data_IF_664709758855
#
_entry.id   IF_664709758855
#
_cell.length_a   1.000
_cell.length_b   1.000
_cell.length_c   1.000
_cell.angle_alpha   90.00
_cell.angle_beta   90.00
_cell.angle_gamma   90.00
#
_symmetry.space_group_name_H-M   'P 1'
#
loop_
_entity.id
_entity.type
_entity.pdbx_description
1 polymer ?
#
# COMPACT_ATOMS: atom_id res chain seq x y z
N UNK A 1 -6.56 4.79 11.45
CA UNK A 1 -4.90 4.45 11.04
C UNK A 1 -4.13 5.59 11.36
N UNK A 2 -3.02 5.02 12.10
CA UNK A 2 -2.36 5.54 13.11
C UNK A 2 -0.83 6.15 11.81
N UNK A 3 -0.23 6.97 12.74
CA UNK A 3 1.06 7.43 12.54
C UNK A 3 2.04 6.19 12.45
N UNK A 4 1.86 5.16 13.29
CA UNK A 4 2.52 3.70 13.12
C UNK A 4 2.62 2.71 11.85
N UNK A 5 1.19 3.16 11.23
CA UNK A 5 1.33 2.49 9.83
C UNK A 5 2.19 2.89 8.99
N UNK A 6 2.30 4.35 8.89
CA UNK A 6 3.15 4.94 8.19
C UNK A 6 4.64 5.42 8.17
N UNK A 7 5.10 5.22 9.20
CA UNK A 7 6.17 5.12 9.79
C UNK A 7 6.66 3.77 9.40
N UNK A 8 6.06 2.56 9.73
CA UNK A 8 6.60 1.11 9.19
C UNK A 8 6.89 1.11 7.62
N UNK A 9 5.95 1.57 7.09
CA UNK A 9 6.04 2.00 5.29
C UNK A 9 6.97 2.89 4.96
N UNK A 10 7.47 3.56 6.09
CA UNK A 10 8.74 5.04 6.09
C UNK A 10 10.28 4.01 5.92
N UNK A 11 10.12 3.25 7.16
CA UNK A 11 11.13 2.05 7.19
C UNK A 11 11.80 1.64 5.65
N UNK A 12 10.64 0.60 5.78
CA UNK A 12 10.28 -0.36 3.98
C UNK A 12 11.49 0.45 2.80
N UNK A 13 10.37 1.92 2.75
CA UNK A 13 11.02 2.30 1.64
C UNK A 13 12.63 2.93 1.41
N UNK A 14 12.52 3.30 3.07
CA UNK A 14 14.07 3.90 2.77
C UNK A 14 15.25 2.53 3.01
N UNK A 15 14.40 1.53 3.67
CA UNK A 15 15.52 0.08 3.24
C UNK A 15 15.37 -0.63 2.56
N UNK A 16 14.54 -0.30 0.85
CA UNK A 16 14.57 -0.89 0.45
C UNK A 16 15.75 -0.25 -0.83
N UNK A 17 16.50 0.28 0.02
CA UNK A 17 17.96 0.59 -0.64
C UNK A 17 19.38 -0.01 -0.08
N UNK A 18 19.15 -1.04 0.72
CA UNK A 18 20.01 -1.79 1.82
C UNK A 18 19.41 -3.35 1.81
N UNK A 19 19.51 -3.97 1.05
CA UNK A 19 19.30 -5.33 1.02
C UNK A 19 19.76 -6.45 2.17
N UNK A 20 20.37 -6.13 3.10
CA UNK A 20 20.60 -6.78 4.39
C UNK A 20 19.52 -6.68 5.64
N UNK A 21 18.92 -6.42 5.78
CA UNK A 21 17.55 -5.83 6.66
C UNK A 21 15.98 -6.67 6.23
N UNK A 22 16.31 -7.66 6.05
CA UNK A 22 15.06 -8.76 5.96
C UNK A 22 15.25 -9.45 7.78
N UNK A 23 14.24 -8.95 8.55
CA UNK A 23 14.38 -9.16 9.82
C UNK A 23 14.14 -11.11 9.70
N UNK A 24 14.90 -11.43 10.02
CA UNK A 24 14.69 -13.31 10.34
C UNK A 24 13.48 -13.99 11.26
N UNK A 25 12.67 -12.93 11.38
CA UNK A 25 11.21 -13.42 12.45
C UNK A 25 10.03 -14.16 11.75
N UNK A 26 10.27 -14.49 10.43
CA UNK A 26 9.35 -15.14 9.16
C UNK A 26 9.07 -16.53 9.26
N UNK A 27 9.80 -17.22 10.75
CA UNK A 27 9.72 -18.66 11.19
C UNK A 27 9.19 -18.63 12.54
N UNK A 28 7.66 -19.11 12.33
CA UNK A 28 7.22 -19.81 13.70
C UNK A 28 6.51 -18.72 14.63
N UNK A 29 4.59 -19.10 14.97
CA UNK A 29 3.78 -18.24 15.60
C UNK A 29 2.12 -18.88 15.01
N UNK A 30 2.66 -20.36 15.10
CA UNK A 30 0.93 -21.14 15.56
C UNK A 30 0.99 -21.25 16.75
N UNK A 31 0.06 -20.66 17.06
CA UNK A 31 -0.45 -20.68 18.77
C UNK A 31 -2.03 -21.11 18.61
N UNK A 32 -3.00 -22.70 18.97
CA UNK A 32 -4.13 -22.87 18.80
C UNK A 32 -4.62 -22.94 20.65
N UNK A 33 -5.68 -22.99 20.44
CA UNK A 33 -5.97 -22.21 21.60
C UNK A 33 -6.31 -23.21 22.86
N UNK A 34 -6.29 -22.89 24.61
CA UNK A 34 -6.29 -23.51 25.76
C UNK A 34 -7.28 -22.94 26.20
N UNK A 35 -8.60 -23.63 26.22
CA UNK A 35 -9.54 -23.38 27.42
C UNK A 35 -9.58 -23.19 28.63
N UNK A 36 -10.26 -22.34 29.68
CA UNK A 36 -10.74 -22.40 31.21
C UNK A 36 -11.30 -21.55 31.41
N UNK A 37 -13.05 -21.91 31.87
CA UNK A 37 -13.76 -21.24 32.32
C UNK A 37 -13.88 -21.04 33.66
N UNK A 38 -14.14 -19.97 34.22
CA UNK A 38 -15.36 -19.44 35.39
C UNK A 38 -15.01 -18.29 35.94
N UNK A 39 -16.15 -17.78 36.78
CA UNK A 39 -16.34 -16.84 37.79
C UNK A 39 -16.98 -15.50 37.30
N UNK A 40 -18.16 -15.30 37.33
CA UNK A 40 -19.26 -14.47 37.71
C UNK A 40 -19.60 -13.16 38.42
N UNK A 41 -19.99 -12.02 38.01
CA UNK A 41 -20.58 -11.07 38.16
C UNK A 41 -21.14 -9.66 37.42
N UNK A 42 -22.16 -9.63 37.69
CA UNK A 42 -23.38 -9.10 36.65
C UNK A 42 -23.02 -7.47 36.94
N UNK A 43 -23.43 -5.93 36.39
CA UNK A 43 -24.11 -5.20 36.35
C UNK A 43 -23.82 -4.20 35.37
N UNK A 44 -24.55 -3.46 34.83
CA UNK A 44 -24.46 -2.23 34.06
C UNK A 44 -24.01 -1.90 32.60
N UNK A 45 -25.15 -1.66 31.84
CA UNK A 45 -24.74 -2.30 30.34
C UNK A 45 -23.82 -0.36 30.61
N UNK A 46 -22.99 -0.45 29.97
CA UNK A 46 -22.14 0.34 29.10
C UNK A 46 -22.03 0.04 27.82
N UNK A 47 -22.46 1.07 26.59
CA UNK A 47 -22.94 0.86 25.64
C UNK A 47 -21.34 0.49 25.09
N UNK A 48 -20.68 -0.54 24.71
CA UNK A 48 -19.28 -0.46 24.03
C UNK A 48 -19.88 -0.32 22.71
N UNK A 49 -19.66 1.28 22.64
CA UNK A 49 -19.11 1.94 20.80
C UNK A 49 -17.59 1.24 20.53
N UNK A 50 -16.91 0.27 20.46
CA UNK A 50 -16.00 -0.38 19.71
C UNK A 50 -16.82 -0.63 18.54
N UNK A 51 -17.22 0.04 17.83
CA UNK A 51 -17.00 0.92 16.05
C UNK A 51 -15.78 -0.45 15.62
N UNK A 52 -15.98 -1.74 15.22
CA UNK A 52 -14.99 -2.38 14.75
C UNK A 52 -13.83 -1.43 13.53
N UNK A 53 -13.00 -0.57 13.94
CA UNK A 53 -12.03 -0.10 13.04
C UNK A 53 -10.97 -1.18 12.44
N UNK A 54 -10.51 -1.05 11.20
CA UNK A 54 -9.34 -2.16 10.77
C UNK A 54 -8.47 -1.92 11.48
N UNK A 55 -8.04 -3.23 12.29
CA UNK A 55 -7.05 -2.83 13.51
C UNK A 55 -6.05 -2.71 12.64
N UNK A 56 -4.97 -1.56 13.07
CA UNK A 56 -3.91 -1.29 12.15
C UNK A 56 -3.07 -2.17 12.29
N UNK A 57 -2.81 -3.20 13.15
CA UNK A 57 -1.73 -4.25 13.40
C UNK A 57 -2.40 -5.44 11.29
N UNK A 58 -3.52 -5.43 11.56
CA UNK A 58 -4.23 -6.54 10.02
C UNK A 58 -3.98 -5.63 8.79
N UNK A 59 -3.52 -4.25 8.88
CA UNK A 59 -3.29 -3.19 7.92
C UNK A 59 -1.60 -3.53 7.45
N UNK A 60 -0.98 -3.00 8.68
CA UNK A 60 0.51 -3.67 8.53
C UNK A 60 0.88 -4.84 8.37
N UNK A 61 -0.33 -5.93 8.46
CA UNK A 61 0.27 -7.07 8.19
C UNK A 61 -0.18 -7.32 6.66
N UNK A 62 -1.04 -7.03 5.47
CA UNK A 62 -1.58 -6.99 4.44
C UNK A 62 -0.07 -6.29 4.04
N UNK A 63 0.25 -4.99 4.24
CA UNK A 63 1.12 -4.43 3.75
C UNK A 63 2.51 -4.89 3.46
N UNK A 64 2.68 -5.31 4.34
CA UNK A 64 4.22 -6.64 5.24
C UNK A 64 3.82 -7.80 3.81
N UNK A 65 2.99 -8.10 3.49
CA UNK A 65 2.22 -9.61 2.81
C UNK A 65 2.82 -9.05 1.23
N UNK A 66 2.08 -8.17 0.81
CA UNK A 66 2.19 -7.59 -0.46
C UNK A 66 3.63 -6.75 -0.95
N UNK A 67 4.36 -6.48 -0.16
CA UNK A 67 5.92 -5.82 -0.02
C UNK A 67 6.42 -7.26 -0.51
N UNK A 68 6.34 -8.08 0.46
CA UNK A 68 7.13 -9.72 0.36
C UNK A 68 7.27 -10.41 -1.05
N UNK A 69 5.68 -9.90 -1.69
CA UNK A 69 4.90 -10.62 -2.71
C UNK A 69 5.55 -9.82 -4.17
N UNK A 70 5.77 -8.70 -3.42
CA UNK A 70 6.49 -7.84 -4.57
C UNK A 70 7.83 -8.43 -4.75
N UNK A 71 8.56 -8.11 -3.99
CA UNK A 71 9.90 -8.07 -3.38
C UNK A 71 10.42 -9.71 -4.13
N UNK A 72 9.73 -10.59 -4.02
CA UNK A 72 9.98 -11.78 -4.43
C UNK A 72 9.66 -12.14 -6.45
N UNK A 73 8.71 -11.17 -6.67
CA UNK A 73 8.15 -11.08 -8.10
C UNK A 73 8.88 -9.86 -8.76
N UNK A 74 10.35 -9.77 -8.35
CA UNK A 74 11.20 -8.66 -8.91
C UNK A 74 12.07 -8.76 -9.79
N UNK A 75 12.72 -10.07 -9.64
CA UNK A 75 13.48 -10.54 -10.76
C UNK A 75 12.47 -11.58 -11.78
N UNK A 76 11.21 -11.96 -11.85
CA UNK A 76 10.54 -12.36 -12.54
C UNK A 76 9.73 -11.14 -13.93
N UNK A 77 10.10 -11.72 -14.98
CA UNK A 77 9.06 -11.14 -16.42
C UNK A 77 7.63 -11.45 -15.93
N UNK A 78 7.43 -12.96 -15.50
CA UNK A 78 6.15 -13.13 -15.47
C UNK A 78 5.81 -13.96 -13.89
N UNK A 79 4.71 -13.24 -13.01
CA UNK A 79 4.79 -13.85 -11.64
C UNK A 79 4.70 -15.49 -11.62
N UNK A 80 5.48 -15.78 -10.38
CA UNK A 80 6.15 -17.12 -10.18
C UNK A 80 4.54 -18.13 -10.09
N UNK A 81 4.74 -19.56 -10.12
CA UNK A 81 3.36 -20.25 -10.48
C UNK A 81 3.09 -19.99 -8.69
N UNK A 82 3.40 -19.37 -7.66
CA UNK A 82 3.64 -19.26 -6.27
C UNK A 82 2.96 -17.96 -6.39
N UNK A 83 3.55 -16.84 -6.94
CA UNK A 83 3.12 -15.56 -6.85
C UNK A 83 1.16 -15.56 -6.71
N UNK A 84 1.01 -15.88 -8.03
CA UNK A 84 -0.36 -15.64 -8.46
C UNK A 84 -1.42 -16.27 -7.43
N UNK A 85 -1.36 -17.22 -6.60
CA UNK A 85 -2.38 -17.75 -5.99
C UNK A 85 -1.83 -17.43 -4.95
N UNK A 86 -1.10 -16.36 -4.19
CA UNK A 86 -0.63 -15.60 -2.92
C UNK A 86 -1.36 -14.23 -3.02
N UNK A 87 -1.16 -13.95 -4.15
CA UNK A 87 -2.15 -12.36 -4.70
C UNK A 87 -3.20 -12.93 -4.48
N UNK A 88 -3.84 -13.64 -5.03
CA UNK A 88 -5.51 -13.89 -4.76
C UNK A 88 -6.16 -14.18 -3.48
N UNK A 89 -5.23 -14.51 -2.94
CA UNK A 89 -5.43 -14.85 -1.47
C UNK A 89 -5.27 -13.58 -0.40
N UNK A 90 -4.42 -12.49 -0.61
CA UNK A 90 -4.64 -11.42 -0.71
C UNK A 90 -6.00 -10.32 -0.54
N UNK A 91 -5.58 -10.66 -2.53
CA UNK A 91 -7.25 -9.98 -2.80
C UNK A 91 -8.67 -10.76 -2.10
N UNK A 92 -8.55 -11.51 -2.04
CA UNK A 92 -9.95 -12.40 -0.76
C UNK A 92 -10.04 -11.25 0.59
N UNK A 93 -9.12 -11.30 1.05
CA UNK A 93 -8.82 -10.89 2.48
C UNK A 93 -8.90 -9.56 2.21
N UNK A 94 -8.80 -9.00 1.47
CA UNK A 94 -9.16 -7.45 1.25
C UNK A 94 -10.55 -7.16 1.29
N UNK A 95 -10.79 -7.84 -0.12
CA UNK A 95 -12.45 -8.18 -0.05
C UNK A 95 -12.99 -8.76 1.02
N UNK A 96 -12.90 -9.71 1.70
CA UNK A 96 -13.48 -9.79 2.63
C UNK A 96 -13.65 -9.01 4.18
N UNK A 97 -12.48 -8.08 4.03
CA UNK A 97 -12.28 -6.99 5.06
C UNK A 97 -13.62 -5.59 4.30
N UNK A 98 -14.28 -5.62 3.11
CA UNK A 98 -14.52 -4.75 2.63
C UNK A 98 -16.40 -4.80 3.10
N UNK A 99 -16.06 -6.29 2.90
CA UNK A 99 -17.46 -6.98 2.81
C UNK A 99 -18.18 -7.19 4.05
N UNK A 100 -17.37 -7.21 5.39
CA UNK A 100 -17.43 -7.30 7.07
C UNK A 100 -18.09 -5.83 7.61
N UNK A 101 -18.24 -4.80 6.72
CA UNK A 101 -18.88 -3.80 7.18
C UNK A 101 -19.39 -3.25 5.90
N UNK A 102 -20.64 -3.38 5.23
CA UNK A 102 -20.68 -2.68 3.71
C UNK A 102 -21.66 -0.91 4.06
N UNK A 103 -21.84 -0.72 4.87
CA UNK A 103 -21.71 0.31 5.37
C UNK A 103 -21.34 1.25 5.86
N UNK A 104 -19.92 0.99 6.72
CA UNK A 104 -18.61 1.56 6.89
C UNK A 104 -18.01 2.28 5.27
N UNK A 105 -18.09 1.61 4.25
CA UNK A 105 -17.60 1.98 2.84
C UNK A 105 -18.70 2.75 1.62
N UNK A 106 -20.17 2.61 2.43
CA UNK A 106 -21.26 3.28 1.56
C UNK A 106 -21.21 4.42 1.30
N UNK A 107 -20.04 5.09 1.76
CA UNK A 107 -19.11 6.50 1.57
C UNK A 107 -18.07 6.61 0.99
N UNK A 108 -17.86 6.97 0.07
CA UNK A 108 -16.45 7.33 -0.49
C UNK A 108 -15.80 7.90 -0.06
N UNK A 109 -15.57 7.68 1.15
CA UNK A 109 -15.66 9.05 2.55
C UNK A 109 -14.08 8.60 3.51
N UNK A 110 -14.12 7.68 3.96
CA UNK A 110 -13.16 7.01 4.83
C UNK A 110 -11.38 6.42 4.36
N UNK A 111 -10.82 7.31 5.07
CA UNK A 111 -9.13 7.29 4.89
C UNK A 111 -8.85 5.92 4.58
N UNK A 112 -9.44 4.97 5.64
CA UNK A 112 -9.67 3.42 5.32
C UNK A 112 -9.83 2.50 3.77
N UNK A 113 -10.57 3.46 2.95
CA UNK A 113 -11.53 2.82 1.60
C UNK A 113 -10.03 3.42 0.90
N UNK A 114 -9.29 4.98 1.10
CA UNK A 114 -8.03 5.18 0.35
C UNK A 114 -6.99 3.85 0.60
N UNK A 115 -6.78 3.62 1.61
CA UNK A 115 -6.06 2.66 1.91
C UNK A 115 -6.11 1.34 1.15
N UNK A 116 -7.57 0.43 1.88
CA UNK A 116 -7.93 -0.30 0.97
C UNK A 116 -7.56 -0.54 -0.25
N UNK A 117 -8.24 0.74 -1.35
CA UNK A 117 -7.49 0.92 -2.59
C UNK A 117 -6.34 1.05 -3.09
N UNK A 118 -5.56 1.38 -2.35
CA UNK A 118 -4.39 1.28 -2.96
C UNK A 118 -3.24 0.15 -2.54
N UNK A 119 -3.85 -0.97 -1.61
CA UNK A 119 -3.21 -1.88 -1.47
C UNK A 119 -4.11 -2.91 -2.88
N UNK A 120 -4.84 -2.85 -3.27
CA UNK A 120 -5.36 -3.34 -4.66
C UNK A 120 -4.95 -2.89 -5.91
N UNK A 121 -4.34 -2.07 -6.35
CA UNK A 121 -4.17 -1.17 -6.91
C UNK A 121 -2.54 -2.14 -7.40
N UNK A 122 -1.85 -2.03 -5.54
CA UNK A 122 -0.52 -2.53 -5.81
C UNK A 122 -0.51 -4.12 -6.06
N UNK A 123 -1.59 -4.81 -5.65
CA UNK A 123 -1.60 -6.03 -5.73
C UNK A 123 -1.75 -6.41 -7.30
N UNK A 124 -2.65 -5.53 -7.94
CA UNK A 124 -2.75 -5.78 -9.61
C UNK A 124 -1.61 -5.46 -10.26
N UNK A 125 -0.88 -4.69 -9.84
CA UNK A 125 0.22 -4.20 -10.55
C UNK A 125 1.16 -5.72 -10.39
N UNK A 126 1.71 -5.82 -9.23
CA UNK A 126 2.27 -7.10 -8.89
C UNK A 126 2.11 -8.20 -10.04
N UNK A 127 0.76 -8.71 -9.77
CA UNK A 127 -0.12 -9.94 -10.64
C UNK A 127 0.08 -9.39 -11.91
N UNK A 128 0.26 -8.15 -12.78
CA UNK A 128 0.05 -7.68 -13.89
C UNK A 128 0.88 -6.74 -14.70
N UNK A 129 2.48 -7.07 -14.53
CA UNK A 129 3.45 -6.12 -14.57
C UNK A 129 3.11 -5.06 -15.47
N UNK A 130 2.22 -5.07 -16.75
CA UNK A 130 2.06 -4.01 -17.68
C UNK A 130 0.29 -3.41 -17.67
N UNK A 131 -0.45 -3.80 -16.31
CA UNK A 131 -1.65 -3.58 -15.83
C UNK A 131 -1.73 -2.33 -15.58
N UNK A 132 -0.68 -1.25 -15.26
CA UNK A 132 -1.12 0.10 -15.00
C UNK A 132 -2.34 0.61 -15.97
N UNK A 133 -2.01 0.35 -17.09
CA UNK A 133 -3.50 0.89 -18.14
C UNK A 133 -4.62 0.03 -17.80
N UNK A 134 -5.30 -0.36 -17.32
CA UNK A 134 -6.35 -1.64 -16.79
C UNK A 134 -7.33 -0.95 -16.25
N UNK A 135 -8.23 -0.54 -17.08
CA UNK A 135 -9.57 -0.03 -16.81
C UNK A 135 -10.13 0.00 -15.90
N UNK A 136 -9.55 -1.18 -14.85
CA UNK A 136 -10.11 -1.46 -13.51
C UNK A 136 -8.98 -0.38 -12.67
N UNK A 137 -7.59 0.00 -12.66
CA UNK A 137 -6.81 0.14 -11.59
C UNK A 137 -7.41 1.89 -12.49
N UNK A 138 -7.22 2.20 -13.47
CA UNK A 138 -7.81 3.60 -14.23
C UNK A 138 -9.25 4.14 -13.07
N UNK A 139 -9.99 3.03 -13.52
CA UNK A 139 -11.45 3.65 -12.93
C UNK A 139 -10.80 3.96 -11.47
N UNK A 140 -10.14 2.98 -10.50
CA UNK A 140 -10.20 3.54 -9.13
C UNK A 140 -9.32 4.69 -8.78
N UNK A 141 -7.97 4.61 -9.65
CA UNK A 141 -7.77 5.93 -9.43
C UNK A 141 -8.34 7.08 -9.68
N UNK A 142 -9.19 7.30 -10.41
CA UNK A 142 -10.39 8.42 -10.94
C UNK A 142 -11.35 8.53 -10.12
N UNK A 143 -11.81 7.44 -9.44
CA UNK A 143 -13.11 7.39 -8.41
C UNK A 143 -12.19 8.26 -6.98
N UNK A 144 -11.10 7.66 -6.53
CA UNK A 144 -10.36 7.84 -5.85
C UNK A 144 -9.92 9.67 -4.92
N UNK A 145 -9.47 10.23 -6.44
CA UNK A 145 -8.99 11.02 -6.50
C UNK A 145 -9.49 12.42 -5.75
N UNK A 146 -10.81 12.65 -6.09
CA UNK A 146 -11.42 13.82 -5.65
C UNK A 146 -11.50 13.38 -3.77
N UNK A 147 -11.57 12.66 -3.20
CA UNK A 147 -11.48 11.43 -1.83
C UNK A 147 -10.36 12.40 -1.63
N UNK A 148 -8.94 11.87 -1.85
CA UNK A 148 -8.14 12.24 -1.74
C UNK A 148 -7.60 13.90 -1.74
N UNK A 149 -8.40 14.78 -2.77
CA UNK A 149 -8.05 15.99 -2.33
C UNK A 149 -9.01 16.41 -1.52
N UNK A 150 -10.30 16.00 -1.16
CA UNK A 150 -11.06 16.59 0.25
C UNK A 150 -10.59 16.36 1.33
N UNK A 151 -9.66 15.46 1.73
CA UNK A 151 -9.35 14.77 2.73
C UNK A 151 -7.65 15.96 3.32
N UNK A 152 -7.00 15.65 1.75
CA UNK A 152 -5.63 16.58 2.02
C UNK A 152 -6.14 18.13 2.43
N UNK A 153 -7.04 18.43 1.84
CA UNK A 153 -7.98 19.99 1.73
C UNK A 153 -8.60 20.53 3.60
N UNK A 154 -9.05 19.00 4.07
CA UNK A 154 -9.45 19.61 5.42
C UNK A 154 -9.16 19.67 6.83
N UNK A 155 -7.84 20.18 7.16
CA UNK A 155 -6.75 20.16 7.82
C UNK A 155 -7.59 19.24 9.03
N UNK A 156 -7.09 18.08 8.23
CA UNK A 156 -7.57 17.07 9.28
C UNK A 156 -5.92 16.24 9.83
N UNK A 157 -6.09 16.00 11.34
CA UNK A 157 -5.33 15.74 12.09
C UNK A 157 -4.10 14.46 11.73
N UNK A 158 -5.22 13.38 10.96
CA UNK A 158 -4.31 11.98 10.12
C UNK A 158 -3.50 12.25 8.97
N UNK A 159 -3.19 13.59 8.43
CA UNK A 159 -2.72 13.66 7.34
C UNK A 159 -2.05 12.60 6.64
N UNK A 160 -1.35 12.17 7.52
CA UNK A 160 -0.06 11.27 7.36
C UNK A 160 -1.20 10.04 6.46
N UNK A 161 -1.89 9.90 6.75
CA UNK A 161 -2.63 8.49 6.20
C UNK A 161 -2.51 8.44 4.91
N UNK A 162 -2.65 10.46 4.29
CA UNK A 162 -2.76 10.17 2.54
C UNK A 162 -1.88 9.60 1.86
N UNK A 163 -0.07 9.35 2.82
CA UNK A 163 0.54 9.07 2.00
C UNK A 163 1.27 8.32 1.43
N UNK A 164 0.20 7.04 1.97
CA UNK A 164 0.46 5.69 1.00
C UNK A 164 -0.84 5.68 0.28
N UNK A 165 -1.78 6.10 0.22
CA UNK A 165 -2.51 6.47 -1.08
C UNK A 165 -2.18 7.52 -2.07
N UNK A 166 -1.66 8.70 -1.96
CA UNK A 166 -0.85 9.44 -3.05
C UNK A 166 0.12 8.89 -3.60
N UNK A 167 0.91 7.55 -2.54
CA UNK A 167 1.92 7.16 -3.52
C UNK A 167 1.54 6.02 -4.61
N UNK A 168 0.29 5.23 -3.91
CA UNK A 168 -0.23 3.99 -5.16
C UNK A 168 -0.95 4.45 -6.23
N UNK A 169 -1.74 5.73 -6.19
CA UNK A 169 -2.62 6.39 -7.06
C UNK A 169 -1.81 6.92 -7.71
N UNK A 170 -0.98 7.96 -7.26
CA UNK A 170 -0.11 8.36 -8.13
C UNK A 170 0.81 7.56 -8.93
N UNK A 171 1.60 6.89 -8.85
CA UNK A 171 2.10 5.64 -9.50
C UNK A 171 1.18 4.97 -10.89
N UNK A 172 -0.13 4.60 -10.02
CA UNK A 172 -1.06 3.99 -11.10
C UNK A 172 -1.73 5.31 -12.23
N UNK A 173 -1.35 7.08 -11.93
CA UNK A 173 -2.23 8.28 -12.94
C UNK A 173 -1.49 7.88 -13.57
N UNK A 174 -2.07 7.32 -15.19
CA UNK A 174 -1.55 7.83 -16.17
C UNK A 174 -2.09 8.97 -17.30
N UNK A 175 -3.43 9.36 -17.04
CA UNK A 175 -3.71 10.31 -17.77
C UNK A 175 -3.52 12.29 -16.98
N UNK A 176 -2.68 12.98 -17.97
CA UNK A 176 -2.70 14.18 -17.50
C UNK A 176 -3.00 14.57 -16.33
N UNK A 177 -4.84 14.97 -16.31
CA UNK A 177 -5.30 15.23 -15.07
C UNK A 177 -5.02 14.83 -13.80
N UNK A 178 -4.92 13.68 -14.14
CA UNK A 178 -4.42 12.64 -12.63
C UNK A 178 -3.59 13.17 -11.80
N UNK A 179 -2.22 12.75 -12.89
CA UNK A 179 -1.09 13.54 -12.45
C UNK A 179 -1.08 14.69 -12.18
N UNK A 180 -1.75 15.50 -12.75
CA UNK A 180 -1.87 17.14 -12.03
C UNK A 180 -2.45 17.41 -10.42
N UNK A 181 -3.37 16.15 -10.32
CA UNK A 181 -4.35 15.89 -8.93
C UNK A 181 -3.26 15.53 -8.31
N UNK A 182 -2.48 14.57 -8.48
CA UNK A 182 -1.51 13.74 -7.31
C UNK A 182 -0.57 14.82 -7.21
N UNK A 183 -0.03 15.71 -8.55
CA UNK A 183 1.02 16.50 -8.22
C UNK A 183 0.56 18.02 -6.61
N UNK A 184 -0.57 18.50 -7.76
CA UNK A 184 -0.89 19.62 -6.73
C UNK A 184 -1.29 19.24 -5.11
N UNK A 185 -2.04 17.38 -4.83
CA UNK A 185 -2.10 16.86 -3.60
C UNK A 185 -0.86 16.46 -2.80
N UNK A 186 0.55 16.24 -3.83
CA UNK A 186 1.83 16.52 -2.75
C UNK A 186 2.08 17.90 -2.09
N UNK A 187 2.19 18.77 -3.04
CA UNK A 187 2.29 20.20 -2.75
C UNK A 187 1.28 20.60 -1.50
N UNK A 188 0.19 20.30 -1.54
CA UNK A 188 -0.79 20.79 -0.49
C UNK A 188 0.07 20.21 0.81
N UNK A 189 0.35 19.23 0.74
CA UNK A 189 0.84 18.12 2.00
C UNK A 189 2.16 18.88 2.34
N UNK A 190 3.21 19.18 1.18
CA UNK A 190 4.64 19.00 1.87
C UNK A 190 4.73 20.45 3.37
N UNK A 191 3.94 21.83 2.99
CA UNK A 191 3.54 22.34 4.40
C UNK A 191 3.43 21.89 6.01
N UNK A 192 2.34 20.83 5.79
CA UNK A 192 2.10 19.94 6.76
C UNK A 192 1.99 18.87 7.10
N UNK A 193 3.35 18.57 6.40
CA UNK A 193 4.66 16.86 6.48
C UNK A 193 5.72 17.64 6.11
N UNK A 194 6.32 17.82 6.60
CA UNK A 194 7.73 17.89 6.15
C UNK A 194 8.59 16.96 6.57
N UNK A 195 8.58 16.04 5.41
CA UNK A 195 9.40 14.79 5.97
C UNK A 195 10.19 14.25 4.81
N UNK A 196 11.33 13.66 4.70
CA UNK A 196 12.46 12.96 3.81
C UNK A 196 11.16 12.07 2.91
N UNK A 197 10.14 11.39 3.43
CA UNK A 197 9.45 10.12 3.49
C UNK A 197 8.53 10.93 1.87
N UNK A 198 7.60 12.02 2.35
CA UNK A 198 7.29 12.72 1.24
C UNK A 198 7.83 12.94 0.09
N UNK A 199 8.62 13.37 0.14
CA UNK A 199 9.67 13.67 -1.28
C UNK A 199 10.28 12.41 -1.89
N UNK A 200 10.42 11.21 -1.19
CA UNK A 200 10.92 10.06 -1.84
C UNK A 200 9.61 10.09 -2.85
N UNK A 201 8.33 9.54 -1.89
CA UNK A 201 7.20 9.10 -2.43
C UNK A 201 6.87 10.16 -3.78
N UNK A 202 6.75 11.30 -3.67
CA UNK A 202 7.15 12.59 -4.85
C UNK A 202 7.89 12.36 -6.36
N UNK A 203 9.17 11.78 -5.66
CA UNK A 203 10.26 11.17 -6.49
C UNK A 203 9.94 9.94 -7.18
N UNK A 204 9.68 8.97 -6.19
CA UNK A 204 9.07 7.44 -6.75
C UNK A 204 7.88 7.93 -7.83
N UNK A 205 7.05 8.52 -7.77
CA UNK A 205 5.59 8.57 -8.53
C UNK A 205 5.79 9.48 -9.58
N UNK A 206 7.02 10.37 -9.79
CA UNK A 206 7.70 11.13 -11.15
C UNK A 206 8.58 10.41 -11.97
N UNK A 207 9.14 10.00 -11.09
CA UNK A 207 9.76 8.30 -12.07
C UNK A 207 9.12 7.31 -12.44
N UNK A 208 7.91 7.37 -11.80
CA UNK A 208 7.35 6.28 -12.51
C UNK A 208 6.56 7.04 -13.67
N UNK A 209 5.92 7.91 -14.00
CA UNK A 209 5.16 8.59 -15.01
C UNK A 209 6.36 8.35 -16.43
N UNK A 210 7.70 9.14 -15.66
CA UNK A 210 8.68 9.47 -16.89
C UNK A 210 8.93 7.82 -17.26
N UNK A 211 9.27 6.91 -16.24
CA UNK A 211 9.32 5.34 -17.12
C UNK A 211 7.91 4.96 -17.88
N UNK A 212 6.78 5.32 -17.67
CA UNK A 212 5.74 4.90 -18.53
C UNK A 212 5.63 5.83 -19.81
N UNK A 213 5.91 7.43 -20.00
CA UNK A 213 6.01 7.69 -21.15
C UNK A 213 7.08 7.10 -22.20
N UNK A 214 8.01 6.36 -21.64
CA UNK A 214 9.52 5.93 -21.60
C UNK A 214 8.50 4.50 -22.47
N UNK A 215 7.95 4.18 -22.36
CA UNK A 215 7.30 2.61 -22.44
C UNK A 215 8.00 1.69 -21.78
N UNK A 216 8.70 2.23 -20.70
CA UNK A 216 9.29 1.07 -19.88
C UNK A 216 8.49 0.00 -18.95
N UNK A 217 8.42 -1.20 -19.16
CA UNK A 217 8.08 -2.57 -18.70
C UNK A 217 8.01 -1.93 -17.43
N UNK A 218 7.22 -2.77 -16.69
CA UNK A 218 6.92 -2.10 -14.45
C UNK A 218 7.47 -0.81 -14.53
N UNK A 219 6.93 0.66 -15.49
CA UNK A 219 7.61 2.04 -14.81
C UNK A 219 6.41 1.75 -13.43
N UNK A 220 5.84 1.48 -13.00
CA UNK A 220 5.38 1.33 -11.66
C UNK A 220 6.55 1.02 -10.70
N UNK A 221 7.56 -0.07 -10.77
CA UNK A 221 8.20 -0.42 -10.16
C UNK A 221 9.22 0.50 -9.35
N UNK A 222 9.02 0.57 -7.78
CA UNK A 222 9.91 1.24 -7.06
C UNK A 222 11.07 0.41 -6.12
N UNK A 223 10.51 -0.73 -5.90
CA UNK A 223 12.01 -1.79 -5.77
C UNK A 223 13.06 -1.64 -6.37
N UNK A 224 14.32 -1.40 -6.24
CA UNK A 224 15.31 -1.67 -7.56
C UNK A 224 16.15 -2.53 -6.43
N UNK A 225 16.28 -3.65 -7.12
CA UNK A 225 17.57 -4.16 -6.68
C UNK A 225 18.90 -3.89 -7.00
N UNK A 226 20.42 -3.44 -6.49
CA UNK A 226 21.00 -3.08 -7.39
C UNK A 226 21.82 -4.20 -8.02
N UNK A 227 21.46 -3.34 -8.96
CA UNK A 227 21.92 -4.71 -10.45
C UNK A 227 23.55 -5.30 -9.71
N UNK A 228 23.22 -6.78 -9.63
CA UNK A 228 24.10 -7.68 -8.64
C UNK A 228 25.50 -7.32 -10.14
N UNK A 229 26.89 -7.06 -9.78
CA UNK A 229 27.87 -6.80 -10.93
C UNK A 229 28.21 -7.87 -11.59
N UNK A 230 26.80 -7.84 -12.76
CA UNK A 230 27.22 -8.68 -14.47
C UNK A 230 28.16 -7.92 -14.92
N UNK A 231 29.52 -8.38 -15.09
CA UNK A 231 30.00 -9.02 -15.95
C UNK A 231 31.62 -7.65 -15.88
N UNK A 232 32.41 -7.70 -15.28
CA UNK A 232 33.83 -7.75 -15.67
C UNK A 232 34.62 -8.82 -14.78
N UNK A 233 34.51 -10.31 -14.95
CA UNK A 233 35.57 -11.07 -15.10
C UNK A 233 35.75 -11.79 -16.44
N UNK A 234 36.58 -10.25 -16.85
CA UNK A 234 37.28 -10.48 -18.18
C UNK A 234 38.72 -11.32 -18.46
N UNK A 235 38.43 -12.77 -18.80
CA UNK A 235 39.49 -13.40 -18.83
C UNK A 235 40.39 -12.51 -19.93
N UNK A 236 41.72 -11.99 -19.31
CA UNK A 236 42.74 -12.16 -19.92
C UNK A 236 43.91 -12.23 -18.61
#
# INVERSE_FOLDING_TARGET
MSLSYVNFFSDWILKSRNPEIIPDDIAGGQASPTTTAQGVNQLAAESDDTQSTIDDRQMIGLLRRIYLLHWQTEDTSAPSSTAIPQAFSLWQELKDQEASDPHRYTESDSAEWLSLSSLFIWLHLIVYPKGVESPGVQLMVTKNLPQIVRMNTQNTPNVHSLLIPLFFHGIASMQEYDREVILESFLLLEPRVYCQLLHDFKSHVLKSWRRYDECVDRSWNWIERAAGDSGKSGLE
#
